data_IF_838604922797
#
_entry.id   IF_838604922797
#
_cell.length_a   1.000
_cell.length_b   1.000
_cell.length_c   1.000
_cell.angle_alpha   90.00
_cell.angle_beta   90.00
_cell.angle_gamma   90.00
#
_symmetry.space_group_name_H-M   'P 1'
#
loop_
_entity.id
_entity.type
_entity.pdbx_description
1 polymer ?
#
# COMPACT_ATOMS: atom_id res chain seq x y z
N UNK A 1 -21.02 -15.05 41.57
CA UNK A 1 -20.26 -15.11 40.75
C UNK A 1 -20.91 -15.59 39.55
N UNK A 2 -21.31 -14.20 38.38
CA UNK A 2 -21.90 -14.93 37.68
C UNK A 2 -21.83 -15.82 36.60
N UNK A 3 -22.52 -16.56 36.20
CA UNK A 3 -21.97 -18.18 35.51
C UNK A 3 -21.24 -17.76 34.18
N UNK A 4 -20.45 -18.56 33.54
CA UNK A 4 -19.73 -18.52 32.20
C UNK A 4 -21.03 -18.34 31.23
N UNK A 5 -21.04 -17.03 30.79
CA UNK A 5 -21.72 -16.59 29.59
C UNK A 5 -21.52 -17.21 28.08
N UNK A 6 -21.66 -18.91 28.16
CA UNK A 6 -21.78 -19.65 26.99
C UNK A 6 -20.29 -19.06 26.26
N UNK A 7 -19.26 -19.56 26.57
CA UNK A 7 -17.80 -19.77 25.57
C UNK A 7 -18.15 -20.70 24.52
N UNK A 8 -18.85 -21.06 24.16
CA UNK A 8 -19.25 -22.61 22.56
C UNK A 8 -19.94 -20.95 21.91
N UNK A 9 -20.64 -19.99 22.20
CA UNK A 9 -21.03 -18.55 21.64
C UNK A 9 -20.25 -17.94 21.18
N UNK A 10 -19.70 -17.43 21.81
CA UNK A 10 -18.23 -16.93 21.75
C UNK A 10 -17.07 -17.57 21.08
N UNK A 11 -16.72 -18.77 20.86
CA UNK A 11 -15.96 -19.46 20.14
C UNK A 11 -16.50 -19.45 18.89
N UNK A 12 -17.89 -19.79 18.21
CA UNK A 12 -18.42 -19.71 17.25
C UNK A 12 -18.45 -18.63 16.46
N UNK A 13 -18.72 -17.36 17.17
CA UNK A 13 -18.69 -15.93 16.72
C UNK A 13 -17.14 -15.65 16.27
N UNK A 14 -15.95 -15.76 17.34
CA UNK A 14 -14.75 -15.64 16.93
C UNK A 14 -14.47 -16.55 15.72
N UNK A 15 -14.58 -17.76 15.43
CA UNK A 15 -14.79 -18.28 13.95
C UNK A 15 -14.94 -17.81 13.31
N UNK A 16 -16.25 -17.02 13.47
CA UNK A 16 -17.28 -16.64 12.26
C UNK A 16 -16.50 -15.43 11.84
N UNK A 17 -16.05 -14.70 13.11
CA UNK A 17 -14.90 -13.22 11.97
C UNK A 17 -13.66 -13.63 11.36
N UNK A 18 -12.88 -14.81 11.88
CA UNK A 18 -12.03 -15.20 11.53
C UNK A 18 -12.15 -15.71 9.68
N UNK A 19 -13.06 -15.99 9.33
CA UNK A 19 -13.16 -16.95 7.65
C UNK A 19 -13.97 -15.69 7.42
N UNK A 20 -14.41 -14.73 8.12
CA UNK A 20 -15.33 -13.19 7.44
C UNK A 20 -13.74 -12.66 6.95
N UNK A 21 -12.79 -12.56 7.66
CA UNK A 21 -11.71 -12.12 7.45
C UNK A 21 -10.88 -12.64 6.20
N UNK A 22 -10.82 -14.02 6.19
CA UNK A 22 -10.44 -14.92 5.12
C UNK A 22 -10.67 -14.19 3.90
N UNK A 23 -11.98 -14.43 3.77
CA UNK A 23 -12.61 -13.90 2.78
C UNK A 23 -12.61 -12.46 2.04
N UNK A 24 -12.54 -11.58 3.07
CA UNK A 24 -12.53 -10.43 2.71
C UNK A 24 -10.67 -10.26 1.86
N UNK A 25 -9.99 -10.44 2.35
CA UNK A 25 -8.54 -10.69 2.96
C UNK A 25 -8.75 -11.45 0.96
N UNK A 26 -8.88 -12.44 0.37
CA UNK A 26 -9.14 -13.07 -0.78
C UNK A 26 -9.91 -12.05 -2.01
N UNK A 27 -10.86 -11.44 -1.23
CA UNK A 27 -11.81 -10.42 -2.52
C UNK A 27 -10.89 -9.08 -2.73
N UNK A 28 -10.01 -8.89 -1.37
CA UNK A 28 -9.11 -7.58 -1.92
C UNK A 28 -7.68 -7.83 -2.77
N UNK A 29 -7.65 -9.01 -2.80
CA UNK A 29 -6.41 -10.02 -3.77
C UNK A 29 -7.34 -9.71 -4.97
N UNK A 30 -8.06 -10.33 -5.17
CA UNK A 30 -8.50 -10.63 -6.47
C UNK A 30 -8.84 -9.24 -7.38
N UNK A 31 -9.84 -7.99 -6.21
CA UNK A 31 -9.96 -6.47 -6.37
C UNK A 31 -8.61 -6.32 -6.87
N UNK A 32 -7.51 -6.52 -6.32
CA UNK A 32 -6.24 -5.50 -6.56
C UNK A 32 -5.64 -6.54 -7.69
N UNK A 33 -6.01 -7.17 -8.05
CA UNK A 33 -5.74 -7.92 -9.45
C UNK A 33 -6.26 -7.57 -10.84
N UNK A 34 -7.71 -7.12 -10.49
CA UNK A 34 -8.48 -6.43 -11.22
C UNK A 34 -8.15 -4.85 -11.92
N UNK A 35 -7.93 -4.40 -10.72
CA UNK A 35 -7.00 -3.02 -10.25
C UNK A 35 -5.93 -2.81 -11.65
N UNK A 36 -4.68 -4.07 -11.26
CA UNK A 36 -3.69 -4.22 -12.44
C UNK A 36 -4.34 -4.37 -13.50
N UNK A 37 -5.15 -5.42 -13.66
CA UNK A 37 -5.42 -5.75 -15.63
C UNK A 37 -6.13 -4.25 -16.12
N UNK A 38 -7.05 -3.59 -15.25
CA UNK A 38 -7.22 -2.02 -15.59
C UNK A 38 -6.25 -1.40 -16.25
N UNK A 39 -4.91 -1.53 -15.41
CA UNK A 39 -4.10 -0.34 -15.62
C UNK A 39 -3.26 -1.03 -16.98
N UNK A 40 -3.56 -2.15 -17.26
CA UNK A 40 -2.83 -2.60 -18.11
C UNK A 40 -3.45 -2.33 -19.98
N UNK A 41 -4.69 -2.42 -19.75
CA UNK A 41 -6.13 -2.53 -20.45
C UNK A 41 -5.67 -0.62 -20.66
N UNK A 42 -5.69 0.44 -20.28
CA UNK A 42 -5.80 1.97 -20.20
C UNK A 42 -4.29 2.42 -21.41
N UNK A 43 -3.13 1.68 -20.68
CA UNK A 43 -2.07 1.58 -21.11
C UNK A 43 -1.95 0.92 -22.96
N UNK A 44 -2.32 -0.36 -23.25
CA UNK A 44 -3.23 -0.43 -24.52
C UNK A 44 -3.63 0.22 -25.05
N UNK A 45 -4.92 0.65 -24.55
CA UNK A 45 -5.42 1.58 -24.91
C UNK A 45 -4.67 3.37 -25.02
N UNK A 46 -3.74 3.49 -24.75
CA UNK A 46 -3.28 5.17 -24.67
C UNK A 46 -4.36 6.24 -24.03
N UNK A 47 -4.48 5.59 -23.09
CA UNK A 47 -5.52 6.56 -22.11
C UNK A 47 -5.18 6.77 -20.93
N UNK A 48 -4.96 7.85 -20.51
CA UNK A 48 -4.72 7.99 -19.06
C UNK A 48 -5.91 8.07 -18.45
N UNK A 49 -6.93 9.10 -19.12
CA UNK A 49 -8.21 9.09 -18.10
C UNK A 49 -9.26 8.15 -19.24
N UNK A 50 -10.08 7.55 -18.72
CA UNK A 50 -11.24 6.66 -19.00
C UNK A 50 -12.32 7.40 -18.11
N UNK A 51 -13.87 7.05 -18.55
CA UNK A 51 -14.76 7.42 -18.01
C UNK A 51 -16.18 6.98 -18.85
N UNK A 52 -16.91 6.09 -17.64
CA UNK A 52 -18.20 5.58 -18.29
C UNK A 52 -19.09 5.45 -17.24
N UNK A 53 -20.66 5.25 -17.74
CA UNK A 53 -21.79 5.28 -16.68
C UNK A 53 -22.26 4.28 -16.34
N UNK A 54 -22.70 4.11 -14.89
CA UNK A 54 -22.78 2.82 -14.36
C UNK A 54 -24.22 3.08 -13.85
N UNK A 55 -24.87 4.45 -13.65
CA UNK A 55 -26.19 4.31 -13.91
C UNK A 55 -26.44 5.93 -13.85
N UNK A 56 -27.90 6.17 -13.77
CA UNK A 56 -28.07 7.27 -14.30
C UNK A 56 -27.93 8.40 -13.10
N UNK A 57 -26.82 7.80 -12.19
CA UNK A 57 -26.25 8.59 -10.79
C UNK A 57 -24.99 8.80 -11.04
N UNK A 58 -24.41 8.19 -11.67
CA UNK A 58 -22.94 7.55 -10.70
C UNK A 58 -22.17 7.39 -12.33
N UNK A 59 -21.45 7.76 -12.52
CA UNK A 59 -19.98 6.79 -13.10
C UNK A 59 -18.57 6.60 -12.48
N UNK A 60 -17.99 5.58 -13.57
CA UNK A 60 -16.36 5.18 -13.02
C UNK A 60 -15.69 5.91 -13.47
N UNK A 61 -14.92 6.58 -13.09
CA UNK A 61 -13.56 7.46 -13.85
C UNK A 61 -12.44 6.69 -13.45
N UNK A 62 -11.78 6.07 -13.91
CA UNK A 62 -10.60 5.47 -14.21
C UNK A 62 -9.34 6.61 -14.27
N UNK A 63 -8.07 6.55 -13.66
CA UNK A 63 -7.09 7.66 -14.24
C UNK A 63 -6.06 6.40 -13.92
N UNK A 64 -4.48 6.58 -15.09
CA UNK A 64 -3.54 6.05 -14.75
C UNK A 64 -2.61 7.20 -14.38
N UNK A 65 -1.46 7.28 -13.33
CA UNK A 65 -0.96 8.77 -13.43
C UNK A 65 0.53 7.54 -12.87
N UNK A 66 1.43 8.23 -13.35
CA UNK A 66 2.56 8.21 -12.66
C UNK A 66 3.00 9.18 -11.49
N UNK A 67 3.07 8.20 -10.33
CA UNK A 67 4.00 8.64 -8.79
C UNK A 67 5.17 8.73 -8.69
N UNK A 68 5.89 9.49 -9.08
CA UNK A 68 7.28 9.36 -8.22
C UNK A 68 6.74 10.01 -6.47
N UNK A 69 7.78 8.96 -5.84
CA UNK A 69 8.09 8.96 -4.61
C UNK A 69 9.61 8.49 -4.26
N UNK A 70 9.76 9.15 -2.96
CA UNK A 70 11.04 8.76 -2.36
C UNK A 70 11.13 8.12 -1.46
N UNK A 71 12.14 7.12 -2.12
CA UNK A 71 12.06 5.79 -1.53
C UNK A 71 13.84 6.07 -0.31
N UNK A 72 14.06 5.26 0.24
CA UNK A 72 15.25 5.04 0.80
C UNK A 72 15.88 3.50 0.48
N UNK A 73 16.81 3.55 -0.07
CA UNK A 73 17.84 2.50 -0.27
C UNK A 73 18.31 1.50 1.48
N UNK A 74 17.64 1.17 2.00
CA UNK A 74 17.75 0.75 3.02
C UNK A 74 19.09 -0.35 3.25
N UNK A 75 18.80 -1.06 1.94
CA UNK A 75 20.03 -2.06 2.12
C UNK A 75 21.83 -1.91 1.86
N UNK A 76 22.00 -1.04 0.52
CA UNK A 76 23.00 0.18 0.50
C UNK A 76 22.99 0.64 1.83
N UNK A 77 22.54 1.18 2.75
CA UNK A 77 22.09 2.12 4.10
C UNK A 77 22.73 1.08 5.08
N UNK A 78 21.67 0.25 5.22
CA UNK A 78 22.29 -0.61 6.07
C UNK A 78 23.48 -1.44 6.17
N UNK A 79 23.91 -1.79 4.98
CA UNK A 79 25.62 -2.30 5.22
C UNK A 79 26.80 -1.51 5.33
N UNK A 80 26.32 0.13 4.40
CA UNK A 80 27.46 0.74 4.88
C UNK A 80 27.63 1.40 6.26
N UNK A 81 26.61 1.13 7.21
CA UNK A 81 26.77 1.49 8.75
C UNK A 81 26.38 0.47 9.12
N UNK A 82 26.95 -1.29 8.62
CA UNK A 82 27.05 -2.21 9.63
C UNK A 82 26.05 -2.85 10.55
N UNK A 83 24.55 -2.76 9.90
CA UNK A 83 23.31 -2.89 10.79
C UNK A 83 22.54 -3.97 9.62
N UNK A 84 21.81 -4.40 10.62
CA UNK A 84 20.39 -4.78 9.69
C UNK A 84 19.18 -4.07 9.53
N UNK A 85 19.09 -4.19 8.01
CA UNK A 85 17.93 -3.41 7.59
C UNK A 85 16.94 -3.12 8.42
N UNK A 86 16.58 -4.01 9.05
CA UNK A 86 15.20 -3.99 9.97
C UNK A 86 15.46 -3.18 11.28
N UNK A 87 17.08 -2.60 11.54
CA UNK A 87 17.28 -1.67 12.49
C UNK A 87 17.35 -0.27 11.33
N UNK A 88 16.96 -0.05 10.28
CA UNK A 88 16.68 1.14 9.67
C UNK A 88 15.55 2.00 10.09
N UNK A 89 15.55 2.44 11.24
CA UNK A 89 14.63 3.51 11.46
C UNK A 89 14.78 4.88 11.63
N UNK A 90 13.53 5.67 12.24
CA UNK A 90 13.93 7.41 12.32
C UNK A 90 15.14 7.24 13.54
N UNK A 91 14.68 6.78 14.77
CA UNK A 91 15.54 6.93 15.81
C UNK A 91 17.20 6.16 15.40
N UNK A 92 17.22 4.93 14.62
CA UNK A 92 18.44 4.85 14.46
C UNK A 92 19.34 5.89 13.35
N UNK A 93 18.58 6.65 12.62
CA UNK A 93 19.27 7.05 11.93
C UNK A 93 19.77 8.52 12.39
N UNK A 94 18.69 9.29 13.38
CA UNK A 94 19.08 10.38 14.21
C UNK A 94 20.48 9.94 14.90
N UNK A 95 20.45 9.05 15.74
CA UNK A 95 21.93 8.82 16.66
C UNK A 95 23.15 8.25 15.75
N UNK A 96 22.88 7.66 14.63
CA UNK A 96 23.43 7.72 13.51
C UNK A 96 24.71 9.16 13.32
N UNK A 97 23.37 10.25 13.23
CA UNK A 97 23.94 11.29 12.69
C UNK A 97 24.71 12.21 14.16
N UNK A 98 24.18 11.66 15.02
CA UNK A 98 24.57 12.85 16.43
C UNK A 98 25.99 11.91 16.87
N UNK A 99 25.93 10.27 16.97
CA UNK A 99 27.23 10.14 16.41
C UNK A 99 28.18 10.18 15.51
N UNK A 100 28.43 11.06 14.43
CA UNK A 100 29.01 11.40 13.32
C UNK A 100 29.15 10.32 12.23
N UNK A 101 28.71 9.55 12.46
CA UNK A 101 28.51 7.78 11.63
C UNK A 101 28.06 8.52 10.11
N UNK A 102 26.70 9.34 10.02
CA UNK A 102 26.11 9.09 9.10
C UNK A 102 25.68 11.05 8.95
N UNK A 103 26.34 11.52 7.59
CA UNK A 103 26.09 13.02 7.62
C UNK A 103 24.62 13.17 6.56
N UNK A 104 24.05 14.25 6.52
CA UNK A 104 23.12 14.32 5.97
C UNK A 104 23.54 14.43 4.13
N UNK A 105 24.04 15.13 3.89
CA UNK A 105 25.30 15.08 2.64
C UNK A 105 25.14 13.41 1.79
N UNK A 106 25.75 12.24 2.73
CA UNK A 106 25.65 10.97 2.98
C UNK A 106 24.44 10.11 2.57
N UNK A 107 23.66 10.95 3.50
CA UNK A 107 22.56 9.95 3.54
C UNK A 107 21.54 10.37 2.55
N UNK A 108 21.27 11.81 1.55
CA UNK A 108 20.65 11.80 0.62
C UNK A 108 21.52 10.89 -0.51
N UNK A 109 22.58 10.34 -0.64
CA UNK A 109 23.04 9.28 -1.74
C UNK A 109 22.24 8.28 -1.87
N UNK A 110 21.55 7.90 -0.73
CA UNK A 110 20.73 6.52 -0.46
C UNK A 110 19.16 7.09 -0.75
N UNK A 111 18.98 8.18 -1.08
CA UNK A 111 17.63 8.00 -1.14
C UNK A 111 17.62 8.57 -2.90
N UNK A 112 16.62 7.84 -3.90
CA UNK A 112 15.71 7.95 -5.42
C UNK A 112 14.60 8.08 -4.98
N UNK A 113 14.38 8.68 -6.39
CA UNK A 113 13.05 8.83 -6.84
C UNK A 113 12.36 7.44 -7.47
N UNK A 114 11.36 6.89 -6.92
CA UNK A 114 10.88 5.25 -7.57
C UNK A 114 9.51 5.77 -8.06
N UNK A 115 9.34 5.73 -9.45
CA UNK A 115 8.28 6.12 -10.52
C UNK A 115 7.41 4.89 -10.26
N UNK A 116 5.87 4.92 -9.42
CA UNK A 116 5.50 3.79 -9.76
C UNK A 116 4.00 4.49 -10.45
N UNK A 117 3.58 3.74 -11.15
CA UNK A 117 2.35 3.79 -11.93
C UNK A 117 1.07 4.05 -10.98
N UNK A 118 0.36 4.49 -10.69
CA UNK A 118 -1.00 4.53 -9.70
C UNK A 118 -2.44 4.35 -10.73
N UNK A 119 -2.92 3.53 -10.74
CA UNK A 119 -4.08 3.10 -11.26
C UNK A 119 -5.18 3.47 -9.98
N UNK A 120 -5.89 4.51 -10.59
CA UNK A 120 -7.14 4.90 -9.71
C UNK A 120 -8.28 4.58 -10.23
N UNK A 121 -9.20 4.11 -9.47
CA UNK A 121 -10.65 3.86 -10.20
C UNK A 121 -12.02 4.19 -8.88
N UNK A 122 -12.31 5.10 -9.96
CA UNK A 122 -13.88 5.97 -8.31
C UNK A 122 -15.15 6.17 -8.79
N UNK A 123 -15.63 6.25 -7.87
CA UNK A 123 -17.32 6.29 -8.49
C UNK A 123 -17.18 8.17 -8.30
N UNK A 124 -18.12 8.55 -9.21
CA UNK A 124 -18.05 9.98 -9.25
C UNK A 124 -19.71 10.58 -9.89
N UNK A 125 -20.21 11.60 -10.12
CA UNK A 125 -21.43 11.55 -10.41
C UNK A 125 -21.29 12.00 -11.92
N UNK A 126 -22.51 11.26 -12.19
CA UNK A 126 -22.84 11.24 -13.83
C UNK A 126 -22.88 12.73 -14.12
N UNK A 127 -22.09 12.39 -15.74
CA UNK A 127 -22.35 13.94 -16.21
C UNK A 127 -23.55 14.52 -17.27
#
# INVERSE_FOLDING_TARGET
MPEIQDKASLEAKALEFYHKGEEIKKLQEERDGLKYDVGELMKLSNQDDYRFGISSLFDLKIAVRDRSSKKIDKEELAKDLGCAVSAINLEFLLAAVENGKLSLAKFRQYVFNEDSEQVSIRRVNAE
#
